data_IF_714070406993
#
_entry.id   IF_714070406993
#
_cell.length_a   1.000
_cell.length_b   1.000
_cell.length_c   1.000
_cell.angle_alpha   90.00
_cell.angle_beta   90.00
_cell.angle_gamma   90.00
#
_symmetry.space_group_name_H-M   'P 1'
#
loop_
_entity.id
_entity.type
_entity.pdbx_description
1 polymer ?
#
# COMPACT_ATOMS: atom_id res chain seq x y z
N UNK A 1 35.89 6.65 -2.09
CA UNK A 1 34.73 7.28 -3.19
C UNK A 1 34.37 6.57 -3.89
N UNK A 2 34.91 6.58 -5.15
CA UNK A 2 35.31 5.71 -6.67
C UNK A 2 33.89 4.40 -6.24
N UNK A 3 34.86 3.48 -5.47
CA UNK A 3 33.93 1.76 -5.29
C UNK A 3 32.62 1.88 -5.04
N UNK A 4 31.80 3.22 -4.01
CA UNK A 4 30.71 3.41 -3.85
C UNK A 4 29.79 4.10 -4.72
N UNK A 5 30.19 4.88 -5.39
CA UNK A 5 29.49 5.34 -6.74
C UNK A 5 29.51 4.43 -7.88
N UNK A 6 30.35 3.35 -8.08
CA UNK A 6 30.22 2.24 -9.15
C UNK A 6 29.19 0.85 -8.51
N UNK A 7 29.15 1.40 -6.90
CA UNK A 7 28.21 0.17 -6.75
C UNK A 7 26.62 0.36 -6.90
N UNK A 8 26.68 1.53 -6.34
CA UNK A 8 25.26 2.20 -6.64
C UNK A 8 24.97 2.35 -8.07
N UNK A 9 25.73 3.10 -9.24
CA UNK A 9 25.53 2.56 -10.19
C UNK A 9 24.88 1.30 -10.88
N UNK A 10 25.59 0.22 -10.30
CA UNK A 10 25.51 -0.88 -10.53
C UNK A 10 24.12 -1.63 -9.55
N UNK A 11 23.56 -1.29 -9.08
CA UNK A 11 22.31 -1.43 -8.10
C UNK A 11 21.24 -0.91 -8.91
N UNK A 12 21.24 0.44 -9.23
CA UNK A 12 20.44 1.13 -10.57
C UNK A 12 20.14 0.29 -11.47
N UNK A 13 21.19 -0.04 -12.11
CA UNK A 13 21.61 -0.95 -13.41
C UNK A 13 20.32 -2.55 -13.42
N UNK A 14 20.73 -2.40 -12.17
CA UNK A 14 19.70 -3.67 -11.90
C UNK A 14 18.01 -3.30 -11.29
N UNK A 15 17.47 -2.20 -11.17
CA UNK A 15 16.99 -1.71 -10.67
C UNK A 15 16.20 -0.75 -12.24
N UNK A 16 15.10 -1.38 -12.97
CA UNK A 16 14.72 -1.46 -14.16
C UNK A 16 13.63 0.26 -14.07
N UNK A 17 12.64 0.04 -12.98
CA UNK A 17 11.75 1.08 -12.39
C UNK A 17 12.48 2.19 -11.81
N UNK A 18 13.26 1.67 -11.19
CA UNK A 18 13.88 2.81 -10.13
C UNK A 18 14.83 3.94 -10.66
N UNK A 19 15.38 3.20 -12.38
CA UNK A 19 15.89 4.29 -13.38
C UNK A 19 14.72 4.89 -13.93
N UNK A 20 14.17 4.60 -14.18
CA UNK A 20 12.98 4.75 -15.10
C UNK A 20 12.40 6.13 -13.97
N UNK A 21 12.26 5.47 -12.60
CA UNK A 21 11.57 6.90 -11.69
C UNK A 21 12.60 7.59 -11.64
N UNK A 22 13.69 7.83 -11.64
CA UNK A 22 14.27 8.42 -11.26
C UNK A 22 15.55 9.69 -12.60
N UNK A 23 14.67 8.99 -13.70
CA UNK A 23 15.07 9.67 -15.02
C UNK A 23 13.47 10.69 -15.12
N UNK A 24 12.39 10.43 -14.73
CA UNK A 24 11.57 10.91 -14.77
C UNK A 24 11.47 12.29 -13.87
N UNK A 25 11.92 12.02 -12.78
CA UNK A 25 12.40 13.27 -11.73
C UNK A 25 13.36 14.26 -12.38
N UNK A 26 14.43 13.40 -12.58
CA UNK A 26 15.47 14.62 -13.56
C UNK A 26 14.87 15.29 -14.85
N UNK A 27 14.04 14.66 -15.58
CA UNK A 27 12.92 15.34 -16.45
C UNK A 27 12.27 16.08 -15.88
N UNK A 28 11.06 15.87 -14.82
CA UNK A 28 10.50 17.19 -13.84
C UNK A 28 11.26 18.08 -13.83
N UNK A 29 12.53 18.51 -12.91
CA UNK A 29 13.47 19.10 -12.93
C UNK A 29 13.28 20.28 -14.08
N UNK A 30 14.23 19.86 -14.99
CA UNK A 30 13.98 20.69 -16.36
C UNK A 30 13.07 21.38 -16.64
N UNK A 31 11.70 20.72 -16.77
CA UNK A 31 10.65 21.17 -17.29
C UNK A 31 9.90 22.49 -16.18
N UNK A 32 9.86 21.87 -14.77
CA UNK A 32 10.33 23.14 -13.47
C UNK A 32 11.23 24.39 -13.98
N UNK A 33 11.89 23.87 -14.33
CA UNK A 33 13.27 25.07 -14.82
C UNK A 33 13.01 26.01 -15.86
N UNK A 34 11.99 24.90 -17.08
CA UNK A 34 11.48 25.69 -17.84
C UNK A 34 10.57 26.44 -17.84
N UNK A 35 9.44 25.86 -17.00
CA UNK A 35 8.19 26.67 -16.14
C UNK A 35 9.10 28.44 -15.62
N UNK A 36 9.92 28.03 -14.56
CA UNK A 36 10.36 29.31 -14.09
C UNK A 36 10.67 30.64 -15.17
N UNK A 37 10.83 30.17 -16.75
CA UNK A 37 11.14 31.42 -17.56
C UNK A 37 9.59 31.55 -18.17
N UNK A 38 8.53 31.13 -18.11
CA UNK A 38 7.47 31.09 -18.48
C UNK A 38 6.20 31.51 -17.62
N UNK A 39 5.99 31.61 -16.49
CA UNK A 39 5.17 31.64 -15.97
C UNK A 39 5.65 32.66 -14.28
N UNK A 40 4.72 33.52 -13.69
CA UNK A 40 5.27 34.83 -13.11
C UNK A 40 5.09 33.84 -11.37
N UNK A 41 4.98 32.53 -11.04
CA UNK A 41 4.61 31.90 -9.99
C UNK A 41 5.98 31.06 -9.65
N UNK A 42 6.87 32.38 -9.29
CA UNK A 42 8.24 31.81 -8.69
C UNK A 42 8.55 30.89 -7.57
N UNK A 43 7.30 31.41 -6.78
CA UNK A 43 7.78 30.25 -5.60
C UNK A 43 7.47 28.91 -5.12
N UNK A 44 6.23 28.63 -5.87
CA UNK A 44 5.52 27.32 -6.27
C UNK A 44 7.00 26.28 -7.26
N UNK A 45 8.03 27.64 -8.11
CA UNK A 45 8.67 26.34 -9.16
C UNK A 45 9.39 25.70 -7.53
N UNK A 46 10.11 26.95 -6.98
CA UNK A 46 11.25 26.10 -5.73
C UNK A 46 11.02 24.86 -5.20
N UNK A 47 9.20 24.78 -4.69
CA UNK A 47 9.12 23.59 -4.26
C UNK A 47 9.11 22.61 -5.23
N UNK A 48 8.40 22.67 -6.18
CA UNK A 48 8.29 21.46 -7.56
C UNK A 48 9.84 21.10 -7.90
N UNK A 49 10.25 21.86 -8.32
CA UNK A 49 11.74 21.53 -8.37
C UNK A 49 12.87 20.88 -7.51
N UNK A 50 13.02 21.47 -6.44
CA UNK A 50 13.23 21.08 -5.19
C UNK A 50 13.08 20.02 -4.74
N UNK A 51 12.06 19.75 -4.52
CA UNK A 51 10.84 18.39 -4.42
C UNK A 51 11.71 17.15 -5.44
N UNK A 52 11.67 17.49 -6.64
CA UNK A 52 11.86 16.86 -7.53
C UNK A 52 13.85 16.41 -6.94
N UNK A 53 14.75 17.31 -7.01
CA UNK A 53 15.70 17.07 -7.10
C UNK A 53 15.93 16.69 -5.81
N UNK A 54 15.52 16.66 -4.83
CA UNK A 54 15.52 16.07 -3.63
C UNK A 54 15.11 14.37 -3.48
N UNK A 55 14.04 14.14 -4.13
CA UNK A 55 13.95 13.11 -4.09
C UNK A 55 14.45 11.99 -5.13
N UNK A 56 14.83 12.63 -5.58
CA UNK A 56 16.15 11.90 -7.02
C UNK A 56 17.50 11.36 -6.45
N UNK A 57 17.85 12.86 -5.44
CA UNK A 57 18.92 12.80 -4.75
C UNK A 57 19.39 11.29 -3.54
N UNK A 58 17.84 11.49 -3.17
CA UNK A 58 17.44 10.40 -1.68
C UNK A 58 17.53 8.58 -2.77
N UNK A 59 16.46 8.89 -3.96
CA UNK A 59 16.77 7.73 -5.15
C UNK A 59 18.17 7.44 -5.18
N UNK A 60 18.86 7.83 -5.56
CA UNK A 60 20.58 8.34 -5.73
C UNK A 60 21.57 7.39 -4.57
N UNK A 61 21.34 8.03 -3.32
CA UNK A 61 21.98 7.69 -2.23
C UNK A 61 21.33 6.51 -1.65
N UNK A 62 20.36 5.81 -1.53
CA UNK A 62 19.54 4.91 -0.49
C UNK A 62 18.42 4.28 -1.06
N UNK A 63 18.47 4.50 -2.67
CA UNK A 63 17.74 3.72 -3.55
C UNK A 63 16.23 3.54 -3.33
N UNK A 64 15.17 2.59 -3.08
CA UNK A 64 14.04 2.60 -3.15
C UNK A 64 13.48 2.92 -1.58
N UNK A 65 14.50 2.83 -0.32
CA UNK A 65 14.19 3.37 0.79
C UNK A 65 14.18 5.17 0.55
N UNK A 66 14.74 5.55 -0.23
CA UNK A 66 14.81 6.97 -0.93
C UNK A 66 14.15 7.90 -1.08
N UNK A 67 13.28 6.55 -2.46
CA UNK A 67 12.08 7.16 -3.13
C UNK A 67 11.12 7.00 -1.57
N UNK A 68 10.67 6.15 -0.78
CA UNK A 68 9.56 6.37 0.08
C UNK A 68 10.20 7.80 1.47
N UNK A 69 11.40 7.94 1.77
CA UNK A 69 11.48 9.02 2.22
C UNK A 69 11.52 10.60 1.66
N UNK A 70 12.14 10.43 0.91
CA UNK A 70 11.59 11.53 -0.10
C UNK A 70 10.31 12.02 -0.74
N UNK A 71 9.33 10.90 -1.09
CA UNK A 71 7.91 11.62 -1.20
C UNK A 71 7.22 11.73 0.15
N UNK A 72 7.80 11.22 1.50
CA UNK A 72 7.26 11.74 2.55
C UNK A 72 7.75 13.07 2.99
N UNK A 73 8.96 13.12 3.27
CA UNK A 73 9.25 14.89 3.14
C UNK A 73 8.52 15.93 2.55
N UNK A 74 8.63 15.36 0.87
CA UNK A 74 7.76 16.00 0.00
C UNK A 74 6.34 16.36 0.34
N UNK A 75 5.71 15.51 0.87
CA UNK A 75 4.41 15.41 0.90
C UNK A 75 4.41 16.02 2.61
N UNK A 76 4.99 16.08 3.10
CA UNK A 76 5.22 16.66 4.77
C UNK A 76 5.14 18.01 4.13
N UNK A 77 6.26 19.01 3.42
CA UNK A 77 6.36 20.76 3.01
C UNK A 77 5.01 20.79 2.21
N UNK A 78 4.46 20.17 0.97
CA UNK A 78 3.20 20.35 1.15
C UNK A 78 2.16 20.83 1.55
N UNK A 79 2.01 20.63 2.62
CA UNK A 79 1.31 20.67 3.95
C UNK A 79 1.15 22.30 4.03
N UNK A 80 2.63 23.20 4.28
CA UNK A 80 2.84 24.65 4.18
C UNK A 80 2.62 25.30 3.16
N UNK A 81 2.63 24.77 1.92
CA UNK A 81 2.34 25.58 0.48
C UNK A 81 1.01 25.65 0.45
N UNK A 82 0.42 24.38 0.16
CA UNK A 82 -1.11 24.02 -0.40
C UNK A 82 -1.75 24.80 0.70
N UNK A 83 -2.55 25.10 0.43
CA UNK A 83 -3.59 25.75 1.78
C UNK A 83 -4.60 24.63 2.18
N UNK A 84 -3.73 23.35 2.73
CA UNK A 84 -4.37 22.52 3.43
C UNK A 84 -5.54 21.05 2.64
N UNK A 85 -6.06 21.69 1.71
CA UNK A 85 -7.08 20.91 1.01
C UNK A 85 -6.61 19.99 -0.41
N UNK A 86 -5.36 19.66 0.15
CA UNK A 86 -4.44 18.67 -1.09
C UNK A 86 -4.64 17.27 -0.82
N UNK A 87 -5.79 16.24 -1.15
CA UNK A 87 -5.10 15.20 -1.27
C UNK A 87 -4.00 14.82 -1.73
N UNK A 88 -3.10 15.46 -2.41
CA UNK A 88 -1.84 14.99 -2.83
C UNK A 88 -0.69 15.15 -1.72
N UNK A 89 -1.27 15.37 -0.69
CA UNK A 89 -0.56 15.16 0.47
C UNK A 89 -0.26 13.77 0.95
N UNK A 90 -1.39 13.35 1.13
CA UNK A 90 -2.08 12.73 1.99
C UNK A 90 -1.74 11.08 0.81
N UNK A 91 -2.05 11.80 -0.53
CA UNK A 91 -1.54 10.63 -1.50
C UNK A 91 0.35 9.88 -1.61
N UNK A 92 1.10 11.54 -1.10
CA UNK A 92 1.91 11.13 -1.47
C UNK A 92 2.84 10.30 -0.08
N UNK A 93 2.30 10.57 1.39
CA UNK A 93 2.68 9.66 2.69
C UNK A 93 1.73 8.10 2.14
N UNK A 94 0.73 8.09 1.40
CA UNK A 94 0.41 6.58 1.36
C UNK A 94 1.39 5.72 0.53
N UNK A 95 1.55 6.55 -0.85
CA UNK A 95 2.91 6.17 -1.37
C UNK A 95 4.28 5.56 -0.92
N UNK A 96 4.60 6.54 -0.07
CA UNK A 96 5.86 6.36 0.62
C UNK A 96 5.69 5.37 2.01
N UNK A 97 4.64 5.00 2.56
CA UNK A 97 3.90 4.08 3.80
C UNK A 97 3.99 2.41 3.37
N UNK A 98 3.28 2.67 1.24
CA UNK A 98 3.55 1.35 1.13
C UNK A 98 4.83 0.67 0.54
N UNK A 99 5.44 2.48 -0.04
CA UNK A 99 7.25 1.68 -0.28
C UNK A 99 8.50 1.44 0.92
N UNK A 100 7.70 1.96 1.87
CA UNK A 100 8.53 1.43 3.66
C UNK A 100 7.56 1.34 4.63
N UNK A 101 7.30 -0.30 5.23
CA UNK A 101 6.41 -0.25 6.04
C UNK A 101 6.78 0.15 7.36
N UNK A 102 8.01 0.38 7.56
CA UNK A 102 8.82 1.16 8.92
C UNK A 102 8.25 2.55 9.42
N UNK A 103 8.02 3.37 8.07
CA UNK A 103 6.77 4.90 8.57
C UNK A 103 5.62 4.69 8.41
N UNK A 104 5.05 3.28 8.51
CA UNK A 104 3.60 3.25 8.83
C UNK A 104 2.54 3.89 10.71
N UNK A 105 4.07 3.24 11.18
CA UNK A 105 4.22 3.84 12.75
C UNK A 105 4.04 5.18 12.75
N UNK A 106 4.94 5.84 12.22
CA UNK A 106 5.64 6.81 12.29
C UNK A 106 5.03 7.94 11.14
N UNK A 107 4.54 7.86 10.52
CA UNK A 107 4.12 8.81 9.50
C UNK A 107 2.27 9.77 10.17
N UNK A 108 1.63 8.74 10.45
CA UNK A 108 0.54 9.51 11.09
C UNK A 108 0.95 10.29 12.26
N UNK A 109 1.82 10.47 13.35
CA UNK A 109 2.63 11.42 14.09
C UNK A 109 2.95 12.68 13.72
N UNK A 110 3.74 12.24 12.38
CA UNK A 110 4.56 13.61 11.81
C UNK A 110 3.46 14.39 11.33
N UNK A 111 2.30 13.66 10.47
CA UNK A 111 1.53 14.10 9.93
C UNK A 111 0.69 15.12 10.71
N UNK A 112 0.36 15.09 11.89
CA UNK A 112 -0.96 15.40 13.09
C UNK A 112 0.30 16.71 13.55
N UNK A 113 1.49 16.44 13.64
CA UNK A 113 2.43 17.76 13.78
C UNK A 113 2.32 18.42 13.08
N UNK A 114 2.76 18.28 11.70
CA UNK A 114 2.98 18.98 10.73
C UNK A 114 1.58 19.89 10.15
N UNK A 115 0.84 19.16 10.43
CA UNK A 115 -1.23 20.16 10.70
C UNK A 115 -1.16 21.27 11.83
N UNK A 116 -0.83 20.68 13.30
CA UNK A 116 -0.97 21.58 14.39
C UNK A 116 0.22 22.76 14.03
N UNK A 117 1.06 22.83 13.52
CA UNK A 117 2.36 23.71 13.33
C UNK A 117 2.03 24.41 12.12
N UNK A 118 1.25 24.02 10.94
CA UNK A 118 0.55 24.73 9.73
C UNK A 118 -0.25 25.41 9.95
N UNK A 119 -1.60 24.77 10.95
CA UNK A 119 -2.60 25.44 11.64
C UNK A 119 -2.48 26.70 12.39
N UNK A 120 -1.31 26.35 13.64
CA UNK A 120 -0.99 27.78 14.10
C UNK A 120 0.05 28.92 13.22
N UNK A 121 -0.03 28.56 12.30
CA UNK A 121 1.45 29.44 11.35
C UNK A 121 0.07 30.49 10.20
N UNK A 122 -0.69 29.45 10.07
CA UNK A 122 -1.85 30.19 8.86
C UNK A 122 -2.99 31.15 9.81
N UNK A 123 -2.91 30.95 10.86
CA UNK A 123 -4.43 31.25 11.81
C UNK A 123 -5.72 30.88 11.54
N UNK A 124 -5.59 29.57 10.89
CA UNK A 124 -6.99 28.53 10.44
C UNK A 124 -8.06 28.81 11.68
N UNK A 125 -8.93 28.58 11.11
CA UNK A 125 -10.37 28.21 12.05
C UNK A 125 -10.05 26.72 12.56
N UNK A 126 -11.22 26.31 13.83
CA UNK A 126 -10.77 25.06 14.30
C UNK A 126 -11.93 24.23 13.46
N UNK A 127 -12.75 24.60 12.54
CA UNK A 127 -13.53 24.00 11.66
C UNK A 127 -12.32 23.10 10.90
N UNK A 128 -11.17 23.87 10.23
CA UNK A 128 -10.17 23.34 9.62
C UNK A 128 -8.88 22.25 10.25
N UNK A 129 -8.79 22.36 11.17
CA UNK A 129 -8.28 21.45 12.30
C UNK A 129 -9.03 20.17 12.92
N UNK A 130 -9.88 20.56 13.08
CA UNK A 130 -11.38 18.94 13.11
C UNK A 130 -10.70 18.28 11.81
N UNK A 131 -11.68 18.67 10.55
CA UNK A 131 -11.59 18.21 9.18
C UNK A 131 -9.94 17.41 9.10
N UNK A 132 -8.52 18.05 9.44
CA UNK A 132 -7.30 17.52 9.12
C UNK A 132 -7.34 16.34 10.79
N UNK A 133 -7.67 16.54 11.70
CA UNK A 133 -8.04 15.47 12.70
C UNK A 133 -8.51 14.23 12.30
N UNK A 134 -9.83 13.98 11.12
CA UNK A 134 -10.37 13.20 10.78
C UNK A 134 -9.69 12.53 9.15
N UNK A 135 -9.56 13.43 8.68
CA UNK A 135 -8.34 12.99 7.62
C UNK A 135 -6.97 12.28 8.29
N UNK A 136 -6.54 12.54 9.50
CA UNK A 136 -5.28 11.53 10.36
C UNK A 136 -5.81 10.40 10.48
N UNK A 137 -7.08 10.02 10.66
CA UNK A 137 -7.83 9.10 11.87
C UNK A 137 -8.21 7.84 10.22
N UNK A 138 -8.49 8.73 9.17
CA UNK A 138 -9.07 7.82 8.18
C UNK A 138 -7.71 7.26 7.43
N UNK A 139 -6.36 8.56 8.02
CA UNK A 139 -5.28 7.62 7.21
C UNK A 139 -4.47 6.52 7.82
N UNK A 140 -5.20 6.00 9.03
CA UNK A 140 -4.48 5.29 9.53
C UNK A 140 -5.33 4.03 9.15
N UNK A 141 -6.82 4.41 9.24
CA UNK A 141 -7.95 3.08 8.76
C UNK A 141 -7.47 2.75 7.14
N UNK A 142 -7.41 3.82 6.73
CA UNK A 142 -7.37 3.68 5.27
C UNK A 142 -5.31 2.45 4.79
N UNK A 143 -4.49 3.31 6.10
CA UNK A 143 -3.20 2.44 5.73
C UNK A 143 -3.23 0.77 6.17
N UNK A 144 -4.15 0.73 7.32
CA UNK A 144 -4.60 -0.66 7.43
C UNK A 144 -5.27 -1.68 6.64
N UNK A 145 -6.23 -0.94 5.91
CA UNK A 145 -6.57 -1.69 5.23
C UNK A 145 -6.21 -1.66 4.10
N UNK A 146 -5.17 -1.10 3.23
CA UNK A 146 -4.76 -1.68 1.73
C UNK A 146 -3.45 -1.69 2.48
N UNK A 147 -2.55 -1.95 3.38
CA UNK A 147 -1.26 -2.02 3.41
C UNK A 147 -1.39 -3.61 4.43
N UNK A 148 -1.97 -3.84 5.57
CA UNK A 148 -1.90 -4.77 6.31
C UNK A 148 -2.63 -5.83 5.54
N UNK A 149 -2.66 -6.86 5.32
CA UNK A 149 -3.32 -7.96 4.45
C UNK A 149 -4.29 -8.25 5.98
N UNK A 150 -5.73 -8.26 5.83
CA UNK A 150 -6.54 -8.36 6.74
C UNK A 150 -6.82 -10.12 6.12
N UNK A 151 -5.90 -10.70 7.52
CA UNK A 151 -6.75 -12.80 6.97
C UNK A 151 -7.90 -12.40 7.58
N UNK A 152 -8.93 -12.94 6.68
CA UNK A 152 -10.39 -12.75 7.05
C UNK A 152 -10.44 -13.57 8.40
N UNK A 153 -11.28 -13.41 8.74
CA UNK A 153 -11.95 -14.53 10.27
C UNK A 153 -12.52 -15.93 9.60
N UNK A 154 -13.11 -15.31 8.63
CA UNK A 154 -13.67 -16.65 8.54
C UNK A 154 -13.29 -17.04 6.53
N UNK A 155 -13.30 -18.41 6.31
CA UNK A 155 -12.61 -18.60 5.22
C UNK A 155 -13.98 -17.95 3.83
N UNK A 156 -13.36 -17.37 3.10
CA UNK A 156 -14.30 -16.91 2.07
C UNK A 156 -13.89 -17.95 0.99
N UNK A 157 -15.15 -18.38 0.78
CA UNK A 157 -14.98 -19.91 0.07
C UNK A 157 -16.37 -19.41 -1.14
N UNK A 158 -16.21 -20.06 -2.25
CA UNK A 158 -17.49 -20.40 -3.14
C UNK A 158 -17.83 -22.04 -2.72
N UNK A 159 -19.27 -22.07 -3.51
CA UNK A 159 -19.42 -23.50 -3.14
C UNK A 159 -18.60 -24.57 -3.87
N UNK A 160 -18.60 -24.22 -5.02
CA UNK A 160 -17.73 -24.93 -5.99
C UNK A 160 -16.35 -25.49 -5.44
N UNK A 161 -15.76 -24.49 -4.67
CA UNK A 161 -14.44 -24.07 -3.90
C UNK A 161 -14.73 -24.98 -2.56
N UNK A 162 -15.81 -24.97 -1.58
CA UNK A 162 -16.15 -25.91 -0.78
C UNK A 162 -16.47 -27.58 -1.21
N UNK A 163 -16.89 -27.84 -2.30
CA UNK A 163 -17.14 -28.66 -2.61
C UNK A 163 -15.80 -29.61 -3.32
N UNK A 164 -15.06 -29.09 -3.55
CA UNK A 164 -13.34 -28.96 -4.31
C UNK A 164 -12.59 -29.42 -3.03
N UNK A 165 -12.54 -28.34 -2.01
CA UNK A 165 -11.88 -28.86 -0.51
C UNK A 165 -12.21 -29.87 0.17
N UNK A 166 -13.51 -29.85 0.17
CA UNK A 166 -14.02 -31.41 0.83
C UNK A 166 -13.52 -32.95 0.20
N UNK A 167 -13.38 -32.79 -1.05
CA UNK A 167 -12.80 -34.00 -1.56
C UNK A 167 -11.83 -34.01 -1.39
N UNK A 168 -10.66 -32.91 -1.57
CA UNK A 168 -9.46 -33.24 -0.83
C UNK A 168 -9.31 -33.62 0.31
N UNK A 169 -9.95 -33.12 1.36
CA UNK A 169 -9.82 -33.50 2.69
C UNK A 169 -10.13 -34.89 3.16
N UNK A 170 -10.64 -35.29 2.62
CA UNK A 170 -11.54 -36.81 2.20
C UNK A 170 -10.07 -37.80 1.54
N UNK A 171 -8.98 -37.06 0.73
CA UNK A 171 -7.62 -38.11 0.56
C UNK A 171 -7.86 -37.93 -1.21
N UNK A 172 -8.87 -37.28 -2.28
CA UNK A 172 -9.12 -37.05 -3.08
C UNK A 172 -7.87 -36.67 -3.69
N UNK A 173 -7.28 -37.29 -4.78
CA UNK A 173 -6.03 -36.60 -5.84
C UNK A 173 -6.63 -35.63 -6.41
N UNK A 174 -6.13 -34.37 -6.85
CA UNK A 174 -6.94 -32.71 -8.05
C UNK A 174 -7.84 -33.50 -9.12
N UNK A 175 -7.07 -34.53 -10.09
CA UNK A 175 -7.59 -35.73 -11.10
C UNK A 175 -8.85 -36.01 -10.46
N UNK A 176 -9.05 -37.01 -9.66
CA UNK A 176 -10.07 -37.67 -9.42
C UNK A 176 -11.35 -36.58 -8.81
N UNK A 177 -11.45 -35.52 -8.85
CA UNK A 177 -12.54 -34.78 -8.24
C UNK A 177 -13.41 -34.50 -9.89
N UNK A 178 -14.63 -35.50 -9.24
CA UNK A 178 -15.75 -35.64 -10.91
C UNK A 178 -15.94 -34.31 -10.85
N UNK A 179 -16.82 -33.90 -12.25
CA UNK A 179 -17.45 -32.79 -12.10
C UNK A 179 -16.67 -31.71 -12.49
N UNK A 180 -15.59 -31.60 -12.18
CA UNK A 180 -14.11 -30.43 -12.77
C UNK A 180 -13.09 -30.94 -13.47
N UNK A 181 -12.78 -30.20 -14.11
CA UNK A 181 -12.05 -30.56 -15.20
C UNK A 181 -10.42 -29.99 -14.06
N UNK A 182 -9.56 -31.06 -14.20
CA UNK A 182 -8.11 -30.27 -13.28
C UNK A 182 -7.52 -28.79 -13.37
N UNK A 183 -7.69 -28.37 -14.86
CA UNK A 183 -7.28 -27.10 -14.93
C UNK A 183 -8.46 -26.24 -14.39
N UNK A 184 -9.62 -26.29 -14.19
CA UNK A 184 -10.39 -25.50 -13.49
C UNK A 184 -10.60 -25.79 -11.58
N UNK A 185 -10.11 -26.58 -11.38
CA UNK A 185 -9.52 -27.36 -9.68
C UNK A 185 -8.87 -26.46 -9.10
N UNK A 186 -7.44 -26.52 -10.38
CA UNK A 186 -6.46 -25.59 -9.91
C UNK A 186 -6.29 -24.41 -10.06
N UNK A 187 -7.64 -24.00 -10.73
CA UNK A 187 -7.81 -22.11 -10.49
C UNK A 187 -8.42 -21.82 -9.56
N UNK A 188 -9.47 -22.10 -8.93
CA UNK A 188 -10.37 -22.55 -8.18
C UNK A 188 -9.99 -22.66 -6.52
N UNK A 189 -8.70 -23.18 -6.45
CA UNK A 189 -7.97 -23.53 -4.95
C UNK A 189 -6.91 -22.52 -5.13
N UNK A 190 -6.06 -21.78 -6.02
CA UNK A 190 -5.22 -21.28 -6.50
C UNK A 190 -6.12 -19.15 -6.00
N UNK A 191 -7.27 -19.43 -6.57
CA UNK A 191 -8.14 -17.91 -6.15
C UNK A 191 -8.87 -18.11 -4.69
N UNK A 192 -9.06 -19.42 -3.84
CA UNK A 192 -9.69 -19.38 -2.86
C UNK A 192 -8.01 -19.13 -1.54
N UNK A 193 -6.85 -19.63 -2.21
CA UNK A 193 -5.71 -19.82 -1.79
C UNK A 193 -5.40 -17.79 -1.75
N UNK A 194 -5.98 -17.29 -2.52
CA UNK A 194 -5.43 -15.80 -2.79
C UNK A 194 -6.32 -14.59 -1.50
N UNK A 195 -7.74 -15.26 -2.05
CA UNK A 195 -8.43 -14.49 -1.07
C UNK A 195 -8.54 -14.82 0.66
N UNK A 196 -8.04 -15.82 0.91
CA UNK A 196 -7.34 -16.57 2.17
C UNK A 196 -6.52 -16.14 2.84
N UNK A 197 -5.44 -15.82 1.83
CA UNK A 197 -4.37 -15.29 2.01
C UNK A 197 -3.38 -16.27 2.66
N UNK A 198 -3.67 -17.39 2.17
CA UNK A 198 -2.89 -18.79 1.94
C UNK A 198 -1.58 -18.94 0.99
N UNK A 199 -0.37 -19.39 1.65
CA UNK A 199 0.62 -19.52 1.17
C UNK A 199 1.00 -20.62 0.02
N UNK A 200 0.24 -21.50 0.82
CA UNK A 200 0.18 -23.22 0.08
C UNK A 200 -1.18 -23.28 0.21
N UNK A 201 -1.43 -24.56 -0.49
CA UNK A 201 -2.80 -25.52 -0.09
C UNK A 201 -2.89 -25.96 0.32
N UNK A 202 -2.30 -26.40 1.45
CA UNK A 202 -1.71 -27.25 2.92
C UNK A 202 -2.42 -26.04 3.54
N UNK A 203 -2.22 -25.06 3.81
CA UNK A 203 -2.16 -23.87 4.53
C UNK A 203 -3.94 -23.62 4.38
N UNK A 204 -4.43 -23.29 3.11
CA UNK A 204 -5.84 -23.65 2.66
C UNK A 204 -6.77 -24.70 3.41
N UNK A 205 -6.11 -26.12 2.82
CA UNK A 205 -6.93 -26.77 3.87
C UNK A 205 -7.22 -27.22 5.02
N UNK A 206 -5.63 -27.29 6.11
CA UNK A 206 -5.24 -26.83 7.31
C UNK A 206 -6.64 -25.61 7.96
N UNK A 207 -6.82 -24.87 7.45
CA UNK A 207 -8.05 -23.73 7.77
C UNK A 207 -9.26 -24.26 8.02
N UNK A 208 -9.78 -24.95 6.18
CA UNK A 208 -10.97 -25.17 5.90
C UNK A 208 -11.13 -26.48 7.14
N UNK A 209 -10.65 -27.05 7.01
CA UNK A 209 -10.77 -28.47 8.15
C UNK A 209 -10.82 -27.93 9.42
N UNK A 210 -10.10 -26.93 10.32
CA UNK A 210 -10.25 -26.46 11.37
C UNK A 210 -11.41 -25.47 11.56
N UNK A 211 -12.00 -24.76 10.04
CA UNK A 211 -13.47 -24.33 10.60
C UNK A 211 -14.38 -25.14 10.22
N UNK A 212 -14.22 -26.38 10.21
CA UNK A 212 -15.05 -27.43 10.39
C UNK A 212 -16.32 -27.38 9.18
N UNK A 213 -16.24 -28.06 8.17
CA UNK A 213 -18.06 -28.11 8.00
C UNK A 213 -18.85 -28.52 7.88
N UNK A 214 -18.97 -29.28 10.17
CA UNK A 214 -20.00 -29.72 10.42
C UNK A 214 -20.15 -29.18 11.38
N UNK A 215 -20.11 -27.43 11.67
CA UNK A 215 -21.03 -26.87 12.74
C UNK A 215 -21.81 -26.07 12.20
N UNK A 216 -22.15 -26.38 10.71
CA UNK A 216 -23.40 -25.38 10.17
C UNK A 216 -24.82 -26.96 10.13
N UNK A 217 -23.96 -28.19 10.36
CA UNK A 217 -25.25 -29.71 10.15
C UNK A 217 -25.53 -29.25 11.76
N UNK A 218 -25.05 -28.99 12.88
CA UNK A 218 -25.41 -29.07 14.27
C UNK A 218 -26.26 -27.97 15.09
N UNK A 219 -26.12 -26.74 14.20
CA UNK A 219 -26.79 -25.48 14.15
C UNK A 219 -28.27 -25.37 13.94
N UNK A 220 -28.25 -26.50 12.42
CA UNK A 220 -29.78 -26.65 11.74
C UNK A 220 -30.06 -27.77 12.66
N UNK A 221 -29.92 -28.51 13.28
CA UNK A 221 -30.56 -29.83 13.99
C UNK A 221 -31.29 -29.20 15.15
N UNK A 222 -30.22 -28.00 15.53
CA UNK A 222 -31.01 -27.53 16.87
C UNK A 222 -32.02 -26.64 17.08
N UNK A 223 -31.83 -25.85 15.55
CA UNK A 223 -32.81 -24.52 15.45
C UNK A 223 -34.48 -25.50 14.88
N UNK A 224 -34.01 -26.76 14.05
CA UNK A 224 -35.71 -27.32 13.75
C UNK A 224 -36.19 -28.25 14.82
N UNK A 225 -35.62 -28.59 16.20
CA UNK A 225 -36.33 -28.77 17.15
C UNK A 225 -36.84 -28.71 18.07
N UNK A 226 -37.36 -27.32 18.03
CA UNK A 226 -38.71 -26.98 18.80
C UNK A 226 -39.93 -26.56 17.78
#
# INVERSE_FOLDING_TARGET
MFRWIKNRIKLLKNDKELVKLLFCHLLLIVLHVCEYYTTDIQYFWYLRAGGCALISMLIFVTGRKGLAYGLFIYGCTLVYVNNFYNYATIFFVYIAVGANPKLRKVAPWIYIANVAIAFKLKNLDIIAFCIHCIYTVMFGIKINYVFIPNKPETLNLTEDEKIILNELANGKLQKQIEGYHQNTVTKYIRNAMDRNMCKTKTELLQKYMASGPQKESQDKSQASGD
#
